data_IF_339973591660
#
_entry.id   IF_339973591660
#
_cell.length_a   1.000
_cell.length_b   1.000
_cell.length_c   1.000
_cell.angle_alpha   90.00
_cell.angle_beta   90.00
_cell.angle_gamma   90.00
#
_symmetry.space_group_name_H-M   'P 1'
#
loop_
_entity.id
_entity.type
_entity.pdbx_description
1 polymer ?
#
# COMPACT_ATOMS: atom_id res chain seq x y z
N UNK A 1 10.99 -35.07 1.86
CA UNK A 1 12.17 -34.97 2.18
C UNK A 1 12.49 -34.61 3.46
N UNK A 2 12.25 -35.08 4.68
CA UNK A 2 12.98 -34.50 6.20
C UNK A 2 13.21 -35.78 6.98
N UNK A 3 13.57 -36.62 6.61
CA UNK A 3 14.07 -37.67 7.22
C UNK A 3 16.36 -37.59 7.42
N UNK A 4 16.58 -36.31 7.41
CA UNK A 4 17.97 -36.23 7.27
C UNK A 4 18.43 -35.05 8.62
N UNK A 5 17.55 -34.99 9.71
CA UNK A 5 17.98 -33.81 10.55
C UNK A 5 17.68 -34.44 11.85
N UNK A 6 16.98 -35.76 12.00
CA UNK A 6 16.98 -36.70 13.20
C UNK A 6 18.10 -37.65 13.37
N UNK A 7 18.92 -37.78 12.44
CA UNK A 7 20.38 -38.70 12.78
C UNK A 7 21.46 -38.01 13.44
N UNK A 8 21.08 -36.77 13.31
CA UNK A 8 22.96 -35.84 13.58
C UNK A 8 23.03 -35.60 15.28
N UNK A 9 21.30 -35.62 15.55
CA UNK A 9 21.21 -35.23 17.10
C UNK A 9 21.34 -36.45 18.11
N UNK A 10 20.68 -37.77 17.60
CA UNK A 10 20.80 -38.38 18.45
C UNK A 10 22.27 -39.29 19.01
N UNK A 11 23.69 -38.98 18.04
CA UNK A 11 24.82 -39.28 18.33
C UNK A 11 25.68 -38.26 19.38
N UNK A 12 25.46 -37.00 19.61
CA UNK A 12 25.97 -36.25 20.91
C UNK A 12 25.08 -36.19 22.21
N UNK A 13 24.12 -37.04 22.26
CA UNK A 13 23.81 -37.65 23.40
C UNK A 13 24.89 -38.28 24.37
N UNK A 14 25.21 -37.95 25.73
CA UNK A 14 25.20 -39.25 26.35
C UNK A 14 24.51 -39.97 27.18
N UNK A 15 24.77 -41.16 27.18
CA UNK A 15 24.62 -42.44 28.16
C UNK A 15 22.96 -41.92 29.07
N UNK A 16 23.23 -41.03 29.97
CA UNK A 16 22.70 -40.52 30.94
C UNK A 16 21.35 -39.78 29.95
N UNK A 17 21.39 -38.84 29.17
CA UNK A 17 20.06 -38.05 27.95
C UNK A 17 19.92 -38.98 27.35
N UNK A 18 20.44 -40.08 26.86
CA UNK A 18 19.83 -41.17 26.13
C UNK A 18 18.84 -41.99 26.77
N UNK A 19 18.92 -42.31 28.22
CA UNK A 19 17.85 -42.73 28.99
C UNK A 19 17.12 -41.65 29.90
N UNK A 20 17.07 -40.84 29.59
CA UNK A 20 16.27 -39.84 30.40
C UNK A 20 15.01 -39.73 29.24
N UNK A 21 15.56 -39.96 27.66
CA UNK A 21 14.49 -40.00 26.98
C UNK A 21 14.18 -41.05 26.61
N UNK A 22 14.37 -42.30 26.70
CA UNK A 22 13.61 -42.69 26.48
C UNK A 22 12.81 -43.31 27.64
N UNK A 23 12.75 -42.63 28.61
CA UNK A 23 12.00 -42.93 29.71
C UNK A 23 10.63 -42.28 29.30
N UNK A 24 10.99 -40.90 28.84
CA UNK A 24 10.31 -39.83 28.73
C UNK A 24 9.27 -40.13 27.46
N UNK A 25 9.84 -40.99 26.13
CA UNK A 25 9.20 -41.50 25.31
C UNK A 25 7.90 -42.40 25.81
N UNK A 26 8.58 -43.64 26.45
CA UNK A 26 7.71 -44.32 27.19
C UNK A 26 6.68 -43.55 28.58
N UNK A 27 6.72 -42.44 28.25
CA UNK A 27 5.51 -41.38 29.20
C UNK A 27 5.76 -41.79 31.19
N UNK A 28 6.51 -42.21 31.23
CA UNK A 28 7.13 -42.96 32.63
C UNK A 28 6.96 -41.18 33.43
N UNK A 29 6.61 -40.99 34.56
CA UNK A 29 7.02 -40.36 34.97
C UNK A 29 8.40 -41.06 36.73
N UNK A 30 9.51 -40.40 35.97
CA UNK A 30 10.78 -39.97 36.94
C UNK A 30 10.84 -39.57 37.51
N UNK A 31 11.32 -39.68 39.10
CA UNK A 31 11.61 -38.82 39.96
C UNK A 31 13.42 -38.77 39.77
N UNK A 32 13.74 -37.18 39.40
CA UNK A 32 15.34 -36.92 39.52
C UNK A 32 16.28 -37.74 40.54
N UNK A 33 15.56 -38.36 41.28
CA UNK A 33 16.19 -38.67 42.35
C UNK A 33 16.69 -40.54 42.33
N UNK A 34 15.70 -40.90 41.33
CA UNK A 34 15.84 -42.38 41.14
C UNK A 34 16.85 -42.45 39.80
N UNK A 35 16.83 -41.17 38.92
CA UNK A 35 17.88 -41.00 37.68
C UNK A 35 19.58 -40.67 38.38
N UNK A 36 18.97 -40.04 39.61
CA UNK A 36 20.69 -39.75 39.93
C UNK A 36 21.37 -41.00 41.00
N UNK A 37 20.25 -41.72 41.19
CA UNK A 37 20.60 -43.30 42.08
C UNK A 37 21.18 -43.89 40.89
N UNK A 38 20.73 -44.41 39.51
CA UNK A 38 20.90 -45.26 38.62
C UNK A 38 22.50 -44.52 37.75
N UNK A 39 22.54 -43.47 37.95
CA UNK A 39 23.99 -42.74 37.40
C UNK A 39 24.86 -42.27 38.09
N UNK A 40 24.74 -42.73 39.53
CA UNK A 40 25.67 -42.13 40.62
C UNK A 40 26.08 -40.83 40.44
N UNK A 41 25.46 -39.87 40.71
CA UNK A 41 25.16 -38.41 40.22
C UNK A 41 24.47 -37.79 40.85
N UNK A 42 24.88 -36.04 40.76
CA UNK A 42 23.63 -35.66 41.63
C UNK A 42 22.83 -34.59 41.13
N UNK A 43 21.44 -34.85 42.02
CA UNK A 43 20.71 -34.57 41.07
C UNK A 43 20.21 -33.14 40.73
N UNK A 44 21.64 -32.03 40.66
CA UNK A 44 21.67 -31.27 39.89
C UNK A 44 22.43 -31.23 38.63
N UNK A 45 23.07 -32.58 38.35
CA UNK A 45 23.86 -32.62 36.80
C UNK A 45 22.81 -33.09 36.21
N UNK A 46 21.58 -34.13 36.65
CA UNK A 46 20.41 -34.29 35.66
C UNK A 46 19.51 -33.28 35.83
N UNK A 47 19.68 -32.25 36.45
CA UNK A 47 18.61 -31.11 36.37
C UNK A 47 19.32 -30.00 35.05
N UNK A 48 20.99 -30.05 35.04
CA UNK A 48 21.74 -29.81 33.90
C UNK A 48 21.47 -30.18 32.45
N UNK A 49 21.48 -31.42 32.23
CA UNK A 49 21.04 -32.27 31.15
C UNK A 49 19.61 -31.92 30.60
N UNK A 50 18.28 -32.15 31.81
CA UNK A 50 17.32 -31.50 31.62
C UNK A 50 17.40 -30.45 30.84
N UNK A 51 17.69 -29.09 31.14
CA UNK A 51 18.16 -27.86 30.55
C UNK A 51 18.85 -28.28 29.38
N UNK A 52 19.69 -28.86 29.15
CA UNK A 52 20.10 -29.28 27.82
C UNK A 52 19.10 -29.78 26.64
N UNK A 53 18.52 -30.66 27.31
CA UNK A 53 17.45 -31.66 26.20
C UNK A 53 16.51 -30.43 25.87
N UNK A 54 15.91 -29.48 26.68
CA UNK A 54 14.86 -28.58 26.54
C UNK A 54 15.55 -27.43 25.70
N UNK A 55 17.36 -26.82 25.68
CA UNK A 55 17.77 -26.48 24.76
C UNK A 55 17.67 -26.74 23.13
N UNK A 56 17.85 -28.11 23.02
CA UNK A 56 18.01 -28.94 21.44
C UNK A 56 16.58 -28.91 21.66
N UNK A 57 15.22 -28.16 22.07
CA UNK A 57 14.19 -28.56 21.27
C UNK A 57 13.35 -29.70 21.99
N UNK A 58 13.36 -30.54 23.03
CA UNK A 58 12.96 -31.56 23.72
C UNK A 58 11.93 -31.19 24.51
N UNK A 59 10.83 -31.36 24.51
CA UNK A 59 10.07 -30.85 25.57
C UNK A 59 9.83 -31.92 27.11
N UNK A 60 10.37 -31.58 28.04
CA UNK A 60 10.47 -31.90 29.25
C UNK A 60 9.94 -31.12 30.33
N UNK A 61 8.71 -31.52 31.31
CA UNK A 61 8.28 -30.79 31.77
C UNK A 61 9.01 -31.25 33.75
N UNK A 62 9.49 -30.44 34.74
CA UNK A 62 9.90 -30.85 35.92
C UNK A 62 9.11 -30.25 36.87
N UNK A 63 8.18 -31.29 37.63
CA UNK A 63 7.66 -30.49 38.57
C UNK A 63 7.98 -31.10 39.76
N UNK A 64 8.12 -30.31 41.10
CA UNK A 64 8.47 -31.27 42.07
C UNK A 64 9.52 -32.50 42.20
N UNK A 65 10.78 -32.04 41.44
CA UNK A 65 11.33 -33.28 41.09
C UNK A 65 11.10 -34.31 40.31
N UNK A 66 9.59 -34.45 40.20
CA UNK A 66 9.84 -35.38 38.92
C UNK A 66 9.59 -34.82 37.21
N UNK A 67 10.04 -35.88 36.72
CA UNK A 67 10.26 -35.82 35.31
C UNK A 67 9.24 -36.31 34.56
N UNK A 68 8.25 -35.31 34.14
CA UNK A 68 7.35 -35.82 32.85
C UNK A 68 7.49 -35.45 31.68
N UNK A 69 7.67 -36.72 30.95
CA UNK A 69 7.62 -36.51 29.65
C UNK A 69 6.16 -36.10 28.80
N UNK A 70 5.87 -35.47 28.69
CA UNK A 70 4.46 -34.58 28.24
C UNK A 70 5.14 -34.59 26.14
N UNK A 71 5.57 -35.83 25.84
CA UNK A 71 4.87 -36.21 24.56
C UNK A 71 3.83 -36.42 24.06
N UNK A 72 2.90 -35.44 24.61
CA UNK A 72 1.47 -35.34 23.46
C UNK A 72 2.49 -34.96 22.55
N UNK A 73 2.83 -35.70 21.42
CA UNK A 73 2.92 -35.47 20.20
C UNK A 73 1.76 -34.66 19.44
N UNK A 74 1.20 -33.56 19.96
CA UNK A 74 0.39 -32.62 19.11
C UNK A 74 0.69 -32.44 17.65
N UNK A 75 0.05 -33.21 16.72
CA UNK A 75 0.65 -32.65 15.71
C UNK A 75 -0.21 -31.73 15.19
N UNK A 76 0.59 -30.58 13.93
CA UNK A 76 0.11 -29.75 13.54
C UNK A 76 -0.39 -29.34 12.41
N UNK A 77 -1.67 -28.89 11.76
CA UNK A 77 -1.22 -28.39 10.21
C UNK A 77 -1.42 -27.39 10.01
N UNK A 78 -0.80 -26.59 9.74
CA UNK A 78 -0.46 -25.25 9.18
C UNK A 78 -0.59 -24.92 7.42
N UNK A 79 -1.57 -24.22 7.25
CA UNK A 79 -2.18 -23.43 5.87
C UNK A 79 -2.24 -22.30 6.01
N UNK A 80 -1.24 -21.62 4.99
CA UNK A 80 -1.38 -20.23 4.67
C UNK A 80 -2.48 -20.24 3.56
N UNK A 81 -3.07 -19.56 3.80
CA UNK A 81 -4.00 -18.83 2.74
C UNK A 81 -4.52 -17.04 2.07
N UNK A 82 -3.95 -16.72 0.96
CA UNK A 82 -3.50 -15.38 0.43
C UNK A 82 -4.70 -15.07 0.13
N UNK A 83 -5.88 -14.02 1.04
CA UNK A 83 -6.76 -13.23 0.58
C UNK A 83 -6.12 -11.74 0.25
N UNK A 84 -6.95 -11.22 -1.32
CA UNK A 84 -6.28 -10.03 -1.32
C UNK A 84 -7.14 -8.83 -0.71
N UNK A 85 -6.83 -8.02 -0.23
CA UNK A 85 -7.15 -7.10 0.73
C UNK A 85 -8.47 -6.71 0.98
N UNK A 86 -9.12 -6.92 -0.52
CA UNK A 86 -10.99 -6.49 -0.51
C UNK A 86 -11.37 -7.31 0.16
N UNK A 87 -11.16 -9.05 0.38
CA UNK A 87 -11.76 -9.95 0.95
C UNK A 87 -11.20 -10.58 2.17
N UNK A 88 -9.85 -9.65 3.03
CA UNK A 88 -9.77 -10.15 4.24
C UNK A 88 -10.46 -10.63 5.43
N UNK A 89 -11.24 -8.99 5.74
CA UNK A 89 -12.28 -9.66 6.82
C UNK A 89 -13.43 -10.66 6.39
N UNK A 90 -13.88 -10.95 5.05
CA UNK A 90 -15.09 -12.13 5.15
C UNK A 90 -14.13 -13.65 5.17
N UNK A 91 -12.74 -13.57 4.78
CA UNK A 91 -11.69 -14.62 4.71
C UNK A 91 -12.05 -15.10 6.19
N UNK A 92 -11.36 -14.15 7.04
CA UNK A 92 -10.98 -14.64 8.46
C UNK A 92 -12.46 -14.81 9.12
N UNK A 93 -13.74 -13.97 8.64
CA UNK A 93 -14.71 -14.37 9.79
C UNK A 93 -14.90 -15.89 8.96
N UNK A 94 -14.99 -16.28 8.08
CA UNK A 94 -15.37 -17.97 7.59
C UNK A 94 -14.45 -18.62 8.32
N UNK A 95 -13.05 -18.19 8.32
CA UNK A 95 -12.25 -19.36 8.92
C UNK A 95 -12.84 -19.43 10.43
N UNK A 96 -12.70 -18.35 11.22
CA UNK A 96 -13.41 -18.45 12.34
C UNK A 96 -14.36 -19.47 12.56
N UNK A 97 -15.57 -19.56 11.71
CA UNK A 97 -16.25 -20.36 11.89
C UNK A 97 -15.91 -22.01 11.91
N UNK A 98 -14.78 -22.04 11.51
CA UNK A 98 -14.26 -23.48 11.13
C UNK A 98 -14.18 -24.25 12.65
N UNK A 99 -13.94 -23.04 13.89
CA UNK A 99 -13.32 -23.48 14.80
C UNK A 99 -14.93 -24.12 15.65
N UNK A 100 -15.87 -23.61 15.13
CA UNK A 100 -17.52 -23.99 15.74
C UNK A 100 -17.51 -25.42 15.21
N UNK A 101 -17.31 -25.46 13.66
CA UNK A 101 -17.67 -26.49 13.11
C UNK A 101 -16.63 -27.91 13.29
N UNK A 102 -15.58 -27.77 14.06
CA UNK A 102 -14.86 -28.87 14.55
C UNK A 102 -15.78 -29.12 16.07
N UNK A 103 -15.87 -28.28 17.00
CA UNK A 103 -16.55 -28.32 18.06
C UNK A 103 -17.53 -29.16 18.28
N UNK A 104 -18.60 -28.92 16.77
CA UNK A 104 -20.15 -30.29 16.46
C UNK A 104 -19.55 -31.41 16.14
N UNK A 105 -18.76 -31.11 15.11
CA UNK A 105 -18.40 -32.97 14.42
C UNK A 105 -17.52 -33.62 15.36
N UNK A 106 -16.55 -32.74 16.42
CA UNK A 106 -15.79 -33.35 17.00
C UNK A 106 -16.33 -33.26 18.45
N UNK A 107 -17.01 -33.43 19.04
CA UNK A 107 -17.30 -32.22 20.75
C UNK A 107 -16.06 -32.99 21.74
N UNK A 108 -15.35 -34.15 21.80
CA UNK A 108 -14.56 -34.58 22.53
C UNK A 108 -12.92 -34.83 22.10
N UNK A 109 -12.70 -33.98 20.62
CA UNK A 109 -11.74 -33.69 20.19
C UNK A 109 -10.51 -32.42 21.22
N UNK A 110 -9.69 -32.40 21.88
CA UNK A 110 -8.71 -31.08 21.76
C UNK A 110 -8.24 -30.57 20.85
N UNK A 111 -8.99 -30.40 19.89
CA UNK A 111 -8.71 -29.44 18.51
C UNK A 111 -8.30 -27.79 18.92
N UNK A 112 -6.92 -27.24 18.78
CA UNK A 112 -7.14 -25.86 19.12
C UNK A 112 -6.94 -25.25 17.41
N UNK A 113 -7.42 -23.90 17.29
CA UNK A 113 -7.68 -23.34 16.11
C UNK A 113 -7.18 -21.98 16.25
N UNK A 114 -6.15 -21.57 15.99
CA UNK A 114 -5.23 -20.03 15.44
C UNK A 114 -5.46 -20.07 14.22
N UNK A 115 -5.75 -18.41 14.46
CA UNK A 115 -5.51 -17.56 12.93
C UNK A 115 -4.80 -16.52 12.81
N UNK A 116 -3.95 -16.12 12.08
CA UNK A 116 -2.95 -15.39 12.38
C UNK A 116 -3.09 -14.40 11.33
N UNK A 117 -2.78 -13.11 11.06
CA UNK A 117 -2.85 -12.44 10.13
C UNK A 117 -1.46 -11.33 10.10
N UNK A 118 -1.07 -11.63 8.88
CA UNK A 118 0.24 -10.88 8.60
C UNK A 118 0.39 -10.35 7.46
N UNK A 119 -0.02 -9.05 6.91
CA UNK A 119 -0.23 -8.62 5.74
C UNK A 119 -1.41 -8.86 4.82
N UNK A 120 -0.87 -9.62 4.00
CA UNK A 120 -2.16 -10.46 3.28
C UNK A 120 -2.28 -11.58 2.91
N UNK A 121 -1.82 -11.76 4.01
CA UNK A 121 -1.27 -13.65 4.27
C UNK A 121 -2.10 -13.86 5.75
N UNK A 122 -3.44 -14.68 5.42
CA UNK A 122 -3.83 -15.66 6.74
C UNK A 122 -3.25 -16.53 7.00
N UNK A 123 -3.15 -16.99 8.06
CA UNK A 123 -2.49 -18.25 8.20
C UNK A 123 -3.38 -19.39 9.49
N UNK A 124 -3.97 -20.40 8.77
CA UNK A 124 -4.63 -21.23 9.56
C UNK A 124 -3.93 -22.17 10.30
N UNK A 125 -3.81 -22.00 11.78
CA UNK A 125 -2.84 -23.36 12.45
C UNK A 125 -3.99 -24.10 12.91
N UNK A 126 -3.66 -25.22 12.72
CA UNK A 126 -4.68 -26.61 13.56
C UNK A 126 -4.10 -27.44 14.52
N UNK A 127 -4.31 -27.36 15.82
CA UNK A 127 -2.73 -28.39 16.73
C UNK A 127 -4.20 -29.11 17.18
N UNK A 128 -4.00 -31.05 17.11
CA UNK A 128 -5.07 -31.79 17.41
C UNK A 128 -3.59 -33.19 18.04
N UNK A 129 -4.26 -34.13 18.56
CA UNK A 129 -3.08 -35.53 18.55
C UNK A 129 -3.05 -36.26 17.57
N UNK A 130 -2.07 -36.23 17.07
CA UNK A 130 -2.01 -37.43 15.74
C UNK A 130 -2.87 -38.24 14.95
N UNK A 131 -3.78 -38.80 15.89
CA UNK A 131 -5.01 -39.79 15.80
C UNK A 131 -5.84 -38.87 14.61
N UNK A 132 -6.19 -37.68 15.36
CA UNK A 132 -7.69 -36.66 14.47
C UNK A 132 -7.30 -35.21 13.72
N UNK A 133 -5.99 -35.75 13.45
CA UNK A 133 -5.01 -34.59 12.40
C UNK A 133 -5.47 -35.16 10.53
N UNK A 134 -5.49 -35.97 10.63
CA UNK A 134 -6.18 -36.36 8.92
C UNK A 134 -7.79 -36.31 8.96
N UNK A 135 -8.39 -36.73 10.12
CA UNK A 135 -9.95 -36.41 9.88
C UNK A 135 -10.32 -35.26 9.91
N UNK A 136 -9.72 -33.83 10.54
CA UNK A 136 -9.34 -33.00 10.75
C UNK A 136 -9.21 -32.29 9.25
N UNK A 137 -8.33 -32.59 8.58
CA UNK A 137 -8.12 -32.22 7.37
C UNK A 137 -8.33 -32.75 6.41
N UNK A 138 -9.14 -33.78 6.31
CA UNK A 138 -9.95 -33.94 5.51
C UNK A 138 -11.61 -32.92 5.64
N UNK A 139 -11.72 -32.66 7.01
CA UNK A 139 -12.89 -31.82 7.65
C UNK A 139 -12.85 -30.31 6.66
N UNK A 140 -11.56 -29.75 6.63
CA UNK A 140 -10.72 -28.77 5.64
C UNK A 140 -11.29 -28.87 4.97
N UNK A 141 -11.03 -29.88 4.20
CA UNK A 141 -11.32 -29.68 2.58
C UNK A 141 -12.44 -29.72 1.99
N UNK A 142 -13.58 -30.81 3.05
CA UNK A 142 -14.94 -30.57 2.77
C UNK A 142 -15.10 -29.16 3.27
N UNK A 143 -14.97 -28.70 3.97
CA UNK A 143 -15.60 -27.04 4.24
C UNK A 143 -15.00 -26.19 2.94
N UNK A 144 -13.90 -26.38 2.73
CA UNK A 144 -13.37 -25.49 1.60
C UNK A 144 -14.36 -25.92 0.65
N UNK A 145 -15.02 -27.02 -0.04
CA UNK A 145 -16.07 -26.79 -1.01
C UNK A 145 -17.65 -26.26 -0.54
N UNK A 146 -17.17 -25.49 0.99
CA UNK A 146 -18.95 -25.43 0.98
C UNK A 146 -18.74 -24.21 1.01
N UNK A 147 -17.76 -23.48 1.52
CA UNK A 147 -17.84 -22.34 0.99
C UNK A 147 -17.17 -21.41 -0.23
N UNK A 148 -16.48 -22.81 -1.23
CA UNK A 148 -16.81 -22.57 -2.76
C UNK A 148 -18.05 -22.85 -3.49
N UNK A 149 -19.38 -23.14 -2.65
CA UNK A 149 -20.94 -23.60 -2.85
C UNK A 149 -21.06 -25.38 -3.67
N UNK A 150 -19.40 -25.83 -3.36
CA UNK A 150 -19.73 -27.35 -4.24
C UNK A 150 -20.56 -28.20 -3.15
N UNK A 151 -20.68 -28.05 -2.01
CA UNK A 151 -20.85 -28.72 -1.45
C UNK A 151 -22.18 -28.00 -0.26
N UNK A 152 -23.42 -28.56 -0.18
CA UNK A 152 -24.22 -27.37 0.63
C UNK A 152 -24.06 -27.87 2.13
N UNK A 153 -24.50 -26.73 2.76
CA UNK A 153 -24.10 -26.91 4.31
C UNK A 153 -24.64 -27.78 5.05
N UNK A 154 -26.16 -28.36 4.37
CA UNK A 154 -26.86 -29.30 5.15
C UNK A 154 -26.67 -31.00 4.59
N UNK A 155 -25.60 -31.11 3.79
CA UNK A 155 -24.78 -32.11 3.67
C UNK A 155 -23.30 -32.09 4.33
N UNK A 156 -23.38 -31.05 4.96
CA UNK A 156 -21.48 -31.17 5.59
C UNK A 156 -21.99 -31.26 6.84
N UNK A 157 -23.09 -30.46 7.29
CA UNK A 157 -23.00 -30.70 9.07
C UNK A 157 -24.36 -31.57 9.81
N UNK A 158 -24.12 -32.45 10.57
CA UNK A 158 -25.59 -32.90 11.25
C UNK A 158 -26.53 -32.13 11.40
N UNK A 159 -26.19 -31.02 12.25
CA UNK A 159 -27.10 -30.44 12.79
C UNK A 159 -28.05 -29.34 11.81
N UNK A 160 -29.11 -29.16 12.03
CA UNK A 160 -30.18 -28.54 11.23
C UNK A 160 -29.89 -26.73 11.58
N UNK A 161 -29.80 -26.93 12.27
CA UNK A 161 -29.42 -25.54 13.38
C UNK A 161 -27.98 -25.05 12.43
N UNK A 162 -26.95 -25.96 13.07
CA UNK A 162 -25.61 -25.29 12.49
C UNK A 162 -25.41 -25.21 10.93
N UNK A 163 -25.90 -25.98 10.20
CA UNK A 163 -26.10 -25.90 8.47
C UNK A 163 -27.09 -24.75 7.90
N UNK A 164 -27.73 -24.17 8.75
CA UNK A 164 -28.55 -22.73 8.87
C UNK A 164 -27.82 -21.73 8.84
N UNK A 165 -27.23 -21.81 10.24
CA UNK A 165 -26.26 -20.48 10.63
C UNK A 165 -24.68 -20.73 9.59
N UNK A 166 -24.38 -21.82 8.93
CA UNK A 166 -22.90 -22.00 8.05
C UNK A 166 -23.69 -21.12 7.11
N UNK A 167 -25.18 -21.66 6.27
CA UNK A 167 -25.40 -21.05 5.10
C UNK A 167 -25.86 -19.51 5.18
N UNK A 168 -26.55 -18.87 6.27
CA UNK A 168 -26.63 -17.41 6.51
C UNK A 168 -25.30 -16.67 7.01
N UNK A 169 -24.53 -17.46 7.20
CA UNK A 169 -22.95 -16.73 7.09
C UNK A 169 -22.34 -16.58 5.79
N UNK A 170 -22.55 -17.98 5.21
CA UNK A 170 -22.13 -17.48 3.99
C UNK A 170 -22.91 -16.38 2.50
N UNK A 171 -24.24 -16.20 2.85
CA UNK A 171 -24.87 -15.26 2.47
C UNK A 171 -24.20 -13.97 3.13
N UNK A 172 -24.21 -13.73 4.19
CA UNK A 172 -23.86 -12.13 4.56
C UNK A 172 -22.32 -11.86 3.86
N UNK A 173 -21.32 -12.91 3.93
CA UNK A 173 -20.02 -12.98 3.82
C UNK A 173 -20.17 -12.10 1.71
N UNK A 174 -20.78 -13.25 1.14
CA UNK A 174 -21.61 -12.95 0.00
C UNK A 174 -22.06 -11.38 -0.47
N UNK A 175 -22.96 -10.77 0.35
CA UNK A 175 -23.45 -10.22 0.13
C UNK A 175 -22.57 -8.81 0.42
N UNK A 176 -21.15 -8.67 1.34
CA UNK A 176 -20.67 -7.97 1.58
C UNK A 176 -19.80 -8.13 0.51
N UNK A 177 -19.35 -8.80 0.20
CA UNK A 177 -18.60 -8.71 -1.32
C UNK A 177 -18.43 -8.47 -2.09
N UNK A 178 -20.15 -8.58 -2.67
CA UNK A 178 -21.07 -7.45 -3.58
C UNK A 178 -20.95 -6.16 -3.28
N UNK A 179 -21.34 -5.96 -2.43
CA UNK A 179 -21.34 -4.29 -1.50
C UNK A 179 -19.78 -3.79 -2.00
N UNK A 180 -18.43 -4.44 -1.39
CA UNK A 180 -17.48 -3.69 -1.81
C UNK A 180 -16.75 -3.47 -3.27
N UNK A 181 -17.96 -4.76 -4.09
CA UNK A 181 -17.33 -4.83 -5.71
C UNK A 181 -18.27 -3.64 -6.31
N UNK A 182 -19.31 -3.05 -5.98
CA UNK A 182 -19.72 -2.40 -6.32
C UNK A 182 -19.11 -0.85 -5.83
N UNK A 183 -18.81 -0.63 -4.82
CA UNK A 183 -18.05 0.58 -3.95
C UNK A 183 -17.02 1.01 -4.74
N UNK A 184 -16.23 -0.37 -5.13
CA UNK A 184 -14.62 0.03 -5.60
C UNK A 184 -14.82 -0.02 -7.01
N UNK A 185 -15.95 -0.20 -8.02
CA UNK A 185 -16.64 -0.05 -9.09
C UNK A 185 -16.73 1.75 -9.24
N UNK A 186 -17.52 1.94 -8.53
CA UNK A 186 -18.07 3.43 -8.43
C UNK A 186 -16.85 4.20 -7.94
N UNK A 187 -16.23 3.70 -7.21
CA UNK A 187 -14.77 5.17 -6.82
C UNK A 187 -14.04 4.95 -8.21
N UNK A 188 -13.82 3.92 -8.97
CA UNK A 188 -12.82 4.30 -10.39
C UNK A 188 -13.29 4.59 -10.93
N UNK A 189 -14.85 4.58 -10.85
CA UNK A 189 -15.41 5.41 -12.09
C UNK A 189 -15.24 7.09 -11.87
N UNK A 190 -15.26 7.42 -10.79
CA UNK A 190 -15.32 8.80 -9.88
C UNK A 190 -14.15 9.46 -10.15
N UNK A 191 -13.11 8.81 -9.82
CA UNK A 191 -11.42 8.70 -10.12
C UNK A 191 -11.23 8.69 -11.51
N UNK A 192 -11.57 8.48 -12.22
CA UNK A 192 -11.96 8.57 -14.06
C UNK A 192 -12.38 9.74 -14.29
N UNK A 193 -13.33 10.31 -13.88
CA UNK A 193 -14.02 11.21 -14.13
C UNK A 193 -13.46 12.41 -14.12
N UNK A 194 -12.55 11.85 -12.40
CA UNK A 194 -11.84 13.47 -12.33
C UNK A 194 -10.89 13.17 -13.03
N UNK A 195 -10.35 12.17 -13.45
CA UNK A 195 -9.03 12.11 -14.27
C UNK A 195 -9.40 12.99 -15.73
N UNK A 196 -10.57 12.75 -16.27
CA UNK A 196 -10.71 13.60 -17.38
C UNK A 196 -11.22 14.83 -16.88
N UNK A 197 -11.62 15.88 -16.44
CA UNK A 197 -12.04 16.48 -16.03
C UNK A 197 -10.43 17.76 -15.92
N UNK A 198 -9.55 16.49 -14.82
CA UNK A 198 -8.05 17.55 -15.09
C UNK A 198 -7.75 17.45 -16.07
N UNK A 199 -7.30 16.65 -16.96
CA UNK A 199 -6.72 16.74 -18.27
C UNK A 199 -7.66 17.69 -19.22
N UNK A 200 -9.18 17.33 -19.17
CA UNK A 200 -9.53 18.71 -19.94
C UNK A 200 -9.08 20.49 -20.05
N UNK A 201 -8.89 20.65 -18.11
CA UNK A 201 -8.41 21.63 -17.75
C UNK A 201 -6.79 21.69 -18.09
N UNK A 202 -6.02 21.09 -18.08
CA UNK A 202 -4.62 20.70 -18.37
C UNK A 202 -4.63 21.56 -19.95
N UNK A 203 -5.63 20.66 -20.88
CA UNK A 203 -5.87 21.27 -22.39
C UNK A 203 -6.49 22.54 -22.42
N UNK A 204 -7.02 22.96 -21.42
CA UNK A 204 -7.80 24.64 -21.38
C UNK A 204 -6.51 25.57 -21.31
N UNK A 205 -5.93 25.17 -20.55
CA UNK A 205 -4.14 25.82 -19.86
C UNK A 205 -3.41 25.84 -21.02
N UNK A 206 -3.69 25.08 -22.02
CA UNK A 206 -2.54 24.70 -23.06
C UNK A 206 -2.78 25.47 -23.75
N UNK A 207 -4.06 25.69 -24.44
CA UNK A 207 -4.61 26.71 -25.37
C UNK A 207 -4.72 28.18 -24.96
N UNK A 208 -5.06 28.48 -23.74
CA UNK A 208 -4.68 29.47 -23.20
C UNK A 208 -3.51 30.27 -23.45
N UNK A 209 -2.30 29.36 -22.86
CA UNK A 209 -1.16 29.71 -22.83
C UNK A 209 -0.41 29.82 -24.46
N UNK A 210 -0.71 28.75 -25.43
CA UNK A 210 -0.80 29.41 -26.95
C UNK A 210 -1.06 30.35 -27.13
N UNK A 211 -2.41 30.75 -26.96
CA UNK A 211 -3.04 32.21 -27.39
C UNK A 211 -1.95 33.70 -26.87
N UNK A 212 -1.69 33.32 -25.47
CA UNK A 212 -1.19 34.43 -25.16
C UNK A 212 0.40 34.43 -25.90
N UNK A 213 1.20 33.30 -26.14
CA UNK A 213 2.27 33.54 -26.96
C UNK A 213 1.92 33.94 -28.28
N UNK A 214 0.84 33.95 -29.02
CA UNK A 214 0.67 33.68 -30.58
C UNK A 214 0.59 35.79 -30.05
N UNK A 215 -0.27 36.14 -28.84
CA UNK A 215 -0.74 37.77 -28.90
C UNK A 215 0.78 38.43 -28.74
N UNK A 216 1.66 37.89 -27.67
CA UNK A 216 2.88 38.40 -27.49
C UNK A 216 4.07 38.49 -28.72
N UNK A 217 3.87 37.35 -29.54
CA UNK A 217 4.28 37.44 -30.81
C UNK A 217 4.03 38.60 -32.14
N UNK A 218 2.15 39.19 -31.75
CA UNK A 218 1.77 39.80 -32.84
C UNK A 218 1.91 41.48 -32.35
N UNK A 219 2.28 41.77 -30.91
CA UNK A 219 2.45 42.98 -30.38
C UNK A 219 4.24 43.12 -31.28
N UNK A 220 4.83 42.08 -30.90
CA UNK A 220 6.31 42.59 -31.63
C UNK A 220 6.43 42.72 -32.80
N UNK A 221 6.00 41.94 -33.94
CA UNK A 221 5.83 41.89 -35.29
C UNK A 221 5.65 43.70 -36.21
N UNK A 222 4.06 43.66 -35.14
CA UNK A 222 2.77 45.35 -34.99
C UNK A 222 4.15 46.37 -34.79
N UNK A 223 5.51 46.34 -33.38
CA UNK A 223 6.01 47.41 -33.16
C UNK A 223 6.99 47.28 -34.27
N UNK A 224 7.42 46.27 -34.63
CA UNK A 224 8.76 46.36 -35.91
C UNK A 224 8.05 46.60 -37.04
N UNK A 225 7.04 46.69 -37.28
CA UNK A 225 6.23 47.47 -38.49
C UNK A 225 5.99 48.78 -38.63
N UNK A 226 5.77 49.40 -36.99
CA UNK A 226 6.13 51.14 -36.99
C UNK A 226 7.08 51.01 -37.11
N UNK A 227 8.19 50.77 -36.49
CA UNK A 227 9.55 51.06 -36.85
C UNK A 227 10.17 50.90 -38.08
N UNK A 228 9.26 50.62 -38.98
CA UNK A 228 10.23 50.25 -40.13
C UNK A 228 9.54 51.35 -41.28
N UNK A 229 8.16 51.58 -41.08
CA UNK A 229 7.36 52.76 -41.65
C UNK A 229 8.32 54.29 -41.71
N UNK A 230 8.44 54.36 -40.29
CA UNK A 230 9.14 55.64 -39.89
C UNK A 230 10.52 55.91 -40.47
N UNK A 231 11.05 56.71 -41.00
CA UNK A 231 12.46 57.03 -41.12
C UNK A 231 13.05 57.60 -40.24
N UNK A 232 13.21 56.42 -39.19
CA UNK A 232 14.09 56.58 -38.01
C UNK A 232 15.90 56.90 -37.81
N UNK A 233 16.19 57.70 -36.50
CA UNK A 233 17.36 57.66 -36.08
C UNK A 233 17.96 56.10 -35.99
N UNK A 234 19.19 55.75 -35.77
CA UNK A 234 19.49 54.52 -35.47
C UNK A 234 19.53 53.85 -34.15
N UNK A 235 19.56 55.40 -33.43
CA UNK A 235 18.72 55.72 -31.62
C UNK A 235 17.54 55.03 -31.75
N UNK A 236 16.44 55.77 -32.15
CA UNK A 236 14.91 55.19 -31.89
C UNK A 236 15.30 54.27 -32.94
N UNK A 237 15.82 53.57 -33.57
CA UNK A 237 15.61 51.85 -34.14
C UNK A 237 15.81 51.11 -32.82
N UNK A 238 16.58 50.93 -32.41
CA UNK A 238 17.80 50.39 -31.60
C UNK A 238 16.21 50.23 -29.92
N UNK A 239 16.33 51.54 -29.96
CA UNK A 239 14.92 52.11 -28.32
C UNK A 239 13.39 50.99 -28.79
N UNK A 240 13.28 51.09 -30.29
CA UNK A 240 12.05 50.24 -30.43
C UNK A 240 12.38 48.88 -30.37
N UNK A 241 13.57 48.41 -30.74
CA UNK A 241 14.07 46.86 -31.02
C UNK A 241 13.84 45.80 -29.33
N UNK A 242 14.42 46.82 -28.40
CA UNK A 242 14.43 47.07 -27.12
C UNK A 242 12.90 47.17 -26.20
N UNK A 243 12.17 47.82 -26.76
CA UNK A 243 10.89 47.91 -26.45
C UNK A 243 9.86 46.29 -26.53
N UNK A 244 10.35 46.04 -27.78
CA UNK A 244 9.57 44.47 -28.48
C UNK A 244 10.34 43.51 -27.99
N UNK A 245 11.64 43.85 -27.45
CA UNK A 245 12.59 42.09 -26.51
C UNK A 245 11.96 42.42 -25.05
N UNK A 246 11.51 43.53 -25.05
CA UNK A 246 11.43 43.34 -23.29
C UNK A 246 9.71 43.12 -23.14
N UNK A 247 9.08 43.53 -23.98
CA UNK A 247 7.72 43.24 -24.23
C UNK A 247 7.34 41.12 -23.62
N UNK A 248 8.03 40.68 -24.61
CA UNK A 248 8.28 39.06 -24.77
C UNK A 248 9.20 38.73 -23.08
N UNK A 249 9.64 39.67 -22.41
CA UNK A 249 10.23 39.25 -21.34
C UNK A 249 9.75 39.55 -19.70
N UNK A 250 10.14 38.76 -18.85
CA UNK A 250 9.45 38.65 -17.81
C UNK A 250 9.34 40.08 -16.49
N UNK A 251 8.47 40.60 -15.60
CA UNK A 251 8.89 41.76 -15.47
C UNK A 251 9.58 41.83 -14.35
N UNK A 252 10.91 42.51 -14.23
CA UNK A 252 12.06 42.99 -13.52
C UNK A 252 12.36 44.43 -13.49
N UNK A 253 12.69 44.36 -12.16
CA UNK A 253 13.22 46.12 -12.25
C UNK A 253 14.64 46.69 -12.70
N UNK A 254 15.09 45.78 -13.64
CA UNK A 254 16.01 46.54 -14.74
C UNK A 254 14.99 46.42 -16.13
N UNK A 255 14.29 45.40 -16.44
CA UNK A 255 14.13 45.69 -17.35
C UNK A 255 13.10 46.67 -17.61
N UNK A 256 12.27 47.16 -16.08
CA UNK A 256 11.49 48.29 -16.14
C UNK A 256 12.51 49.32 -16.31
N UNK A 257 13.33 49.89 -16.06
CA UNK A 257 14.32 50.76 -16.08
C UNK A 257 14.68 50.76 -17.53
N UNK A 258 15.00 49.76 -18.19
CA UNK A 258 15.45 49.61 -19.75
C UNK A 258 14.51 50.15 -20.28
N UNK A 259 13.05 49.39 -19.79
CA UNK A 259 12.23 49.94 -21.02
C UNK A 259 11.43 51.64 -21.19
N UNK A 260 11.61 52.15 -19.52
CA UNK A 260 11.66 53.55 -19.32
C UNK A 260 12.49 54.36 -20.29
N UNK A 261 13.87 54.00 -20.17
CA UNK A 261 14.86 54.80 -21.17
C UNK A 261 15.07 54.51 -22.64
N UNK A 262 14.38 53.37 -23.41
CA UNK A 262 14.13 53.24 -24.32
C UNK A 262 12.45 54.32 -24.85
N UNK A 263 11.55 54.12 -23.97
CA UNK A 263 10.22 55.23 -24.37
C UNK A 263 10.36 56.28 -24.56
N UNK A 264 11.56 56.64 -23.40
CA UNK A 264 11.49 58.37 -23.01
C UNK A 264 12.48 58.72 -23.97
N UNK A 265 13.40 58.02 -25.07
CA UNK A 265 14.35 58.15 -26.11
C UNK A 265 13.58 58.55 -27.13
N UNK A 266 12.16 57.56 -27.50
CA UNK A 266 11.45 57.51 -28.56
C UNK A 266 10.72 59.03 -28.56
N UNK A 267 10.21 58.97 -27.34
CA UNK A 267 9.25 60.55 -26.80
C UNK A 267 10.08 61.74 -27.44
N UNK A 268 11.62 61.67 -26.74
CA UNK A 268 12.24 62.94 -26.91
C UNK A 268 12.87 63.23 -28.80
N UNK A 269 12.60 62.30 -29.50
CA UNK A 269 13.88 62.33 -30.46
C UNK A 269 11.98 61.89 -31.87
N UNK A 270 11.10 61.56 -31.74
CA UNK A 270 9.98 61.06 -32.63
C UNK A 270 8.90 61.53 -31.45
N UNK A 271 7.98 62.43 -31.44
CA UNK A 271 7.09 62.18 -31.25
C UNK A 271 5.54 61.47 -31.04
N UNK A 272 5.77 61.92 -32.86
CA UNK A 272 4.83 60.85 -33.79
C UNK A 272 4.64 59.55 -33.38
N UNK A 273 5.92 59.02 -33.55
CA UNK A 273 6.15 58.01 -33.63
C UNK A 273 5.96 56.99 -31.84
N UNK A 274 6.28 58.07 -31.06
CA UNK A 274 5.84 57.59 -29.09
C UNK A 274 4.51 57.21 -29.36
N UNK A 275 3.51 58.21 -30.21
CA UNK A 275 2.07 58.42 -29.88
C UNK A 275 1.49 57.38 -30.71
N UNK A 276 2.19 56.89 -31.96
CA UNK A 276 2.42 55.48 -32.21
C UNK A 276 2.00 53.97 -32.07
N UNK A 277 2.80 53.89 -31.35
CA UNK A 277 3.50 53.06 -30.28
C UNK A 277 2.71 52.93 -29.10
N UNK A 278 2.36 53.78 -28.48
CA UNK A 278 1.56 54.42 -27.49
C UNK A 278 -0.19 53.70 -27.58
N UNK A 279 -0.37 54.51 -28.76
CA UNK A 279 -1.73 53.96 -29.18
C UNK A 279 -1.78 52.69 -30.06
N UNK A 280 -0.87 51.97 -30.43
CA UNK A 280 -0.90 50.44 -30.74
C UNK A 280 -0.62 49.58 -29.51
N UNK A 281 0.13 49.52 -28.21
CA UNK A 281 0.02 48.86 -26.98
C UNK A 281 -1.15 49.15 -26.19
N UNK A 282 -2.19 50.81 -26.25
CA UNK A 282 -3.19 50.54 -25.97
C UNK A 282 -4.28 50.04 -26.82
N UNK A 283 -4.27 50.25 -27.60
CA UNK A 283 -4.97 49.08 -28.38
C UNK A 283 -5.12 47.59 -28.05
N UNK A 284 -3.79 46.90 -28.02
CA UNK A 284 -3.95 45.80 -27.61
C UNK A 284 -4.49 45.48 -26.02
N UNK A 285 -3.79 46.57 -24.97
CA UNK A 285 -4.53 46.69 -23.77
C UNK A 285 -5.73 46.43 -23.70
N UNK A 286 -7.01 46.77 -24.16
CA UNK A 286 -8.17 46.47 -24.51
C UNK A 286 -9.15 45.55 -24.93
N UNK A 287 -8.04 44.33 -25.51
CA UNK A 287 -8.30 43.36 -26.02
C UNK A 287 -8.32 42.38 -24.24
N UNK A 288 -8.82 41.03 -24.23
CA UNK A 288 -8.86 40.21 -23.09
C UNK A 288 -7.72 39.52 -23.50
N UNK A 289 -7.16 39.51 -24.10
CA UNK A 289 -5.68 38.68 -24.51
C UNK A 289 -4.60 39.54 -23.77
N UNK A 290 -4.73 40.65 -24.33
CA UNK A 290 -3.42 41.90 -23.40
C UNK A 290 -3.12 41.81 -22.35
N UNK A 291 -4.76 41.87 -21.47
CA UNK A 291 -4.58 42.14 -19.92
C UNK A 291 -4.02 40.36 -19.24
N UNK A 292 -3.50 39.20 -20.13
CA UNK A 292 -3.10 37.80 -19.71
C UNK A 292 -1.51 37.94 -20.61
N UNK A 293 -1.14 38.55 -21.84
CA UNK A 293 -0.02 38.34 -21.83
C UNK A 293 1.05 39.04 -21.93
N UNK A 294 0.89 40.34 -21.78
CA UNK A 294 1.64 41.67 -21.39
C UNK A 294 1.45 42.48 -20.56
N UNK A 295 0.77 41.89 -19.02
CA UNK A 295 0.09 42.84 -17.92
C UNK A 295 0.77 43.83 -17.89
N UNK A 296 1.92 43.67 -17.53
CA UNK A 296 2.65 44.92 -16.45
C UNK A 296 3.08 45.66 -17.50
N UNK A 297 4.07 45.68 -19.05
CA UNK A 297 3.87 46.02 -19.55
C UNK A 297 2.90 47.51 -20.00
N UNK A 298 1.44 46.43 -19.86
CA UNK A 298 0.37 47.77 -20.32
C UNK A 298 0.12 48.75 -18.97
N UNK A 299 0.60 48.16 -17.81
CA UNK A 299 0.08 48.89 -16.44
C UNK A 299 1.27 50.28 -16.14
N UNK A 300 2.73 49.63 -16.52
CA UNK A 300 3.69 50.23 -16.91
C UNK A 300 3.15 51.59 -17.66
N UNK A 301 2.39 51.42 -18.91
CA UNK A 301 2.69 52.49 -20.08
C UNK A 301 1.25 53.78 -19.32
N UNK A 302 0.55 52.73 -18.95
CA UNK A 302 -0.63 53.32 -18.16
C UNK A 302 -0.40 54.46 -16.95
N UNK A 303 1.02 54.38 -16.29
CA UNK A 303 1.89 54.97 -15.27
C UNK A 303 2.76 55.72 -15.76
N UNK A 304 2.96 56.21 -17.10
CA UNK A 304 3.78 57.02 -17.35
C UNK A 304 2.93 58.48 -17.45
N UNK A 305 3.79 59.59 -17.05
CA UNK A 305 3.06 61.12 -17.20
C UNK A 305 2.64 61.59 -18.43
N UNK A 306 1.22 61.98 -18.96
CA UNK A 306 0.68 61.99 -19.91
C UNK A 306 1.48 63.03 -20.63
#
# INVERSE_FOLDING_TARGET
MNNLNEMTTQERLTSRRRYILDRLKEGDLVPITDISKTFQCTPDTIRRDLTFLRKIGIDVATKRGIISGNSTHRASIVREILFPSTYKDAGVSILSYFARVLEEKYPNTEATVAISQKGDNVTLKIESDEGELERIEKTLSEYGQVVKGVLLPSKFLPSTIAALELKNKLEIVRMELRLKEQSYGLLTEAQNQRILSLEDQVSDLRNLIGLQLETVHDLGRSLSEIAKQNVVSDSVAKAIETISRLAESAHTQKNEKDLTSAILLVKKENEPLYSAIKRTIFSFSNSVAANLATPWVVTFLNSLPK
#
